data_IF_898533554162
#
_entry.id   IF_898533554162
#
_cell.length_a   1.000
_cell.length_b   1.000
_cell.length_c   1.000
_cell.angle_alpha   90.00
_cell.angle_beta   90.00
_cell.angle_gamma   90.00
#
_symmetry.space_group_name_H-M   'P 1'
#
loop_
_entity.id
_entity.type
_entity.pdbx_description
1 polymer ?
#
# COMPACT_ATOMS: atom_id res chain seq x y z
N UNK A 1 38.89 -26.70 -5.27
CA UNK A 1 37.53 -26.78 -6.45
C UNK A 1 37.18 -25.44 -6.33
N UNK A 2 36.80 -25.04 -7.73
CA UNK A 2 36.28 -23.68 -8.19
C UNK A 2 35.04 -24.43 -8.31
N UNK A 3 33.66 -23.31 -7.99
CA UNK A 3 32.79 -23.64 -8.45
C UNK A 3 32.43 -22.38 -9.67
N UNK A 4 32.46 -23.15 -10.77
CA UNK A 4 32.64 -22.45 -12.40
C UNK A 4 30.66 -22.32 -12.48
N UNK A 5 30.58 -20.90 -12.84
CA UNK A 5 29.22 -20.64 -12.89
C UNK A 5 28.59 -21.57 -14.08
N UNK A 6 27.69 -22.01 -14.12
CA UNK A 6 26.93 -22.85 -15.47
C UNK A 6 25.86 -22.01 -15.79
N UNK A 7 25.70 -20.73 -15.67
CA UNK A 7 25.46 -19.95 -16.42
C UNK A 7 25.80 -19.63 -18.09
N UNK A 8 25.24 -19.85 -18.79
CA UNK A 8 25.32 -19.72 -20.59
C UNK A 8 26.01 -18.67 -20.99
N UNK A 9 26.87 -18.87 -21.36
CA UNK A 9 27.84 -17.85 -22.10
C UNK A 9 27.00 -17.11 -23.32
N UNK A 10 26.03 -17.72 -23.58
CA UNK A 10 25.35 -16.81 -24.75
C UNK A 10 23.75 -17.80 -24.54
N UNK A 11 23.10 -16.65 -24.57
CA UNK A 11 21.81 -16.79 -24.59
C UNK A 11 20.49 -16.61 -25.51
N UNK A 12 20.36 -17.28 -26.60
CA UNK A 12 19.64 -17.14 -28.08
C UNK A 12 18.20 -16.50 -28.06
N UNK A 13 17.65 -16.30 -26.70
CA UNK A 13 16.27 -15.54 -26.23
C UNK A 13 16.15 -14.55 -25.73
N UNK A 14 17.79 -13.97 -25.57
CA UNK A 14 17.86 -12.91 -24.88
C UNK A 14 17.43 -11.50 -25.13
N UNK A 15 16.45 -10.96 -24.41
CA UNK A 15 15.86 -9.87 -24.91
C UNK A 15 16.59 -8.82 -26.16
N UNK A 16 15.82 -8.46 -27.04
CA UNK A 16 16.89 -7.61 -28.09
C UNK A 16 17.15 -6.21 -27.28
N UNK A 17 18.43 -5.81 -27.51
CA UNK A 17 18.82 -4.45 -26.94
C UNK A 17 18.09 -3.32 -26.92
N UNK A 18 16.89 -3.07 -28.17
CA UNK A 18 16.03 -2.14 -28.14
C UNK A 18 14.88 -2.73 -27.45
N UNK A 19 14.38 -3.61 -27.26
CA UNK A 19 13.71 -3.75 -26.45
C UNK A 19 14.11 -3.05 -24.53
N UNK A 20 14.94 -3.53 -24.56
CA UNK A 20 16.04 -3.58 -23.23
C UNK A 20 15.55 -1.89 -22.89
N UNK A 21 16.21 -1.40 -24.00
CA UNK A 21 16.22 -0.08 -23.92
C UNK A 21 14.87 0.74 -23.72
N UNK A 22 13.58 -0.22 -24.33
CA UNK A 22 12.41 0.71 -24.36
C UNK A 22 11.97 0.36 -23.16
N UNK A 23 12.23 -0.80 -22.21
CA UNK A 23 11.69 -1.21 -20.95
C UNK A 23 12.51 -0.18 -19.71
N UNK A 24 13.70 -0.10 -20.15
CA UNK A 24 14.76 1.16 -19.04
C UNK A 24 14.07 2.14 -19.45
N UNK A 25 13.63 2.83 -20.64
CA UNK A 25 12.88 4.58 -20.61
C UNK A 25 11.51 4.76 -20.30
N UNK A 26 10.70 3.34 -20.33
CA UNK A 26 9.50 3.28 -19.60
C UNK A 26 9.25 3.21 -17.85
N UNK A 27 10.51 2.57 -17.39
CA UNK A 27 11.62 2.50 -16.10
C UNK A 27 11.86 3.65 -16.05
N UNK A 28 12.49 4.44 -16.98
CA UNK A 28 13.41 5.68 -15.99
C UNK A 28 12.83 7.29 -16.08
N UNK A 29 11.98 6.95 -17.87
CA UNK A 29 11.11 8.58 -17.80
C UNK A 29 9.60 8.57 -17.34
N UNK A 30 8.97 7.35 -17.13
CA UNK A 30 7.58 6.96 -17.29
C UNK A 30 7.42 6.49 -15.73
N UNK A 31 8.61 6.20 -14.52
CA UNK A 31 8.31 5.39 -13.52
C UNK A 31 7.10 4.62 -13.19
N UNK A 32 7.08 3.45 -14.59
CA UNK A 32 5.85 2.38 -14.35
C UNK A 32 6.50 1.09 -13.91
N UNK A 33 5.48 0.84 -13.28
CA UNK A 33 5.45 -0.64 -12.79
C UNK A 33 6.04 -1.69 -13.43
N UNK A 34 6.17 -3.25 -13.22
CA UNK A 34 6.30 -4.10 -14.48
C UNK A 34 5.47 -4.37 -15.04
N UNK A 35 4.03 -4.75 -14.46
CA UNK A 35 2.27 -4.56 -15.18
C UNK A 35 2.40 -3.17 -16.02
N UNK A 36 2.87 -2.12 -15.64
CA UNK A 36 2.26 -1.11 -16.76
C UNK A 36 3.12 -1.06 -17.63
N UNK A 37 4.31 -2.09 -17.65
CA UNK A 37 5.32 -1.67 -18.66
C UNK A 37 5.03 -2.97 -19.72
N UNK A 38 4.08 -3.86 -18.98
CA UNK A 38 3.72 -5.30 -19.63
C UNK A 38 3.01 -4.75 -20.82
N UNK A 39 1.26 -4.15 -19.83
CA UNK A 39 0.17 -3.77 -20.76
C UNK A 39 0.77 -2.60 -21.66
N UNK A 40 2.20 -1.71 -21.80
CA UNK A 40 2.57 -1.11 -22.97
C UNK A 40 3.11 -1.75 -23.92
N UNK A 41 3.77 -2.94 -23.72
CA UNK A 41 4.93 -3.19 -24.69
C UNK A 41 4.40 -4.80 -25.20
N UNK A 42 3.24 -5.21 -24.80
CA UNK A 42 2.75 -6.67 -25.18
C UNK A 42 3.25 -7.58 -25.08
N UNK A 43 4.14 -7.43 -23.66
CA UNK A 43 5.38 -8.89 -23.32
C UNK A 43 4.71 -9.47 -22.04
N UNK A 44 5.36 -10.61 -22.05
CA UNK A 44 5.35 -11.34 -20.70
C UNK A 44 6.02 -10.08 -19.53
N UNK A 45 5.34 -10.46 -18.07
CA UNK A 45 5.77 -10.00 -17.16
C UNK A 45 7.15 -10.62 -16.81
N UNK A 46 7.82 -12.29 -16.60
CA UNK A 46 8.94 -12.43 -16.39
C UNK A 46 10.32 -11.71 -17.13
N UNK A 47 9.62 -11.72 -18.98
CA UNK A 47 10.61 -11.07 -19.25
C UNK A 47 11.12 -9.30 -18.90
N UNK A 48 9.90 -8.34 -18.60
CA UNK A 48 10.40 -7.45 -18.00
C UNK A 48 11.11 -7.35 -17.05
N UNK A 49 10.47 -8.14 -15.78
CA UNK A 49 11.67 -8.23 -14.28
C UNK A 49 12.57 -8.48 -14.73
N UNK A 50 12.97 -9.89 -15.90
CA UNK A 50 14.17 -10.30 -15.89
C UNK A 50 15.31 -9.12 -16.48
N UNK A 51 14.37 -7.97 -16.86
CA UNK A 51 15.56 -7.23 -17.74
C UNK A 51 15.51 -6.24 -16.37
N UNK A 52 14.59 -5.83 -15.87
CA UNK A 52 15.00 -4.55 -15.06
C UNK A 52 16.14 -5.20 -13.45
N UNK A 53 16.23 -6.25 -13.33
CA UNK A 53 16.92 -7.28 -12.13
C UNK A 53 18.30 -7.10 -12.82
N UNK A 54 18.18 -7.84 -14.14
CA UNK A 54 19.79 -7.17 -14.85
C UNK A 54 20.74 -6.03 -14.95
N UNK A 55 19.27 -4.86 -15.18
CA UNK A 55 19.79 -3.30 -14.93
C UNK A 55 19.75 -2.96 -13.72
N UNK A 56 19.54 -3.48 -12.61
CA UNK A 56 19.99 -3.38 -11.21
C UNK A 56 18.64 -2.11 -11.03
N UNK A 57 17.64 -2.02 -11.76
CA UNK A 57 16.47 -0.90 -11.47
C UNK A 57 15.24 -1.50 -11.34
N UNK A 58 14.71 -2.80 -10.57
CA UNK A 58 13.80 -3.87 -10.21
C UNK A 58 13.20 -3.14 -9.45
N UNK A 59 13.71 -2.64 -8.18
CA UNK A 59 13.59 -1.92 -6.97
C UNK A 59 13.07 -0.57 -6.91
N UNK A 60 11.31 -0.10 -6.40
CA UNK A 60 10.59 0.87 -6.75
C UNK A 60 11.21 2.20 -5.68
N UNK A 61 11.47 1.14 -4.53
CA UNK A 61 11.77 1.36 -3.35
C UNK A 61 12.55 2.39 -3.20
N UNK A 62 13.78 2.37 -4.08
CA UNK A 62 14.71 3.27 -4.48
C UNK A 62 14.83 4.94 -5.21
N UNK A 63 13.16 4.55 -5.88
CA UNK A 63 12.76 5.81 -6.80
C UNK A 63 11.27 6.24 -6.29
N UNK A 64 11.11 7.50 -5.23
CA UNK A 64 9.77 7.76 -4.65
C UNK A 64 9.18 7.42 -5.52
N UNK A 65 7.88 7.24 -5.15
CA UNK A 65 6.82 6.41 -6.21
C UNK A 65 5.60 7.83 -6.24
N UNK A 66 6.13 9.15 -5.73
CA UNK A 66 5.24 10.57 -5.98
C UNK A 66 6.50 11.63 -6.05
N UNK A 67 7.71 11.59 -5.31
CA UNK A 67 8.99 12.89 -5.70
C UNK A 67 9.47 12.41 -6.32
N UNK A 68 10.06 11.36 -6.49
CA UNK A 68 11.39 10.84 -6.26
C UNK A 68 12.55 10.86 -5.86
N UNK A 69 12.53 11.32 -4.73
CA UNK A 69 13.56 11.57 -3.61
C UNK A 69 13.33 10.49 -2.54
N UNK A 70 14.59 10.18 -2.02
CA UNK A 70 14.97 8.99 -1.13
C UNK A 70 14.02 8.89 -0.11
N UNK A 71 13.06 8.03 0.38
CA UNK A 71 12.43 7.71 1.32
C UNK A 71 13.10 8.51 2.43
N UNK A 72 12.78 9.67 2.84
CA UNK A 72 13.15 10.42 4.09
C UNK A 72 12.86 9.34 5.55
N UNK A 73 13.39 9.20 6.25
CA UNK A 73 13.50 8.24 8.08
C UNK A 73 13.01 9.34 8.68
N UNK A 74 12.33 9.70 8.99
CA UNK A 74 12.56 10.47 9.94
C UNK A 74 12.90 9.95 11.80
N UNK A 75 14.48 10.11 11.69
CA UNK A 75 14.89 9.89 12.27
C UNK A 75 14.97 11.19 13.56
N UNK A 76 15.16 10.80 14.92
CA UNK A 76 15.16 11.78 15.77
C UNK A 76 15.88 11.81 16.88
N UNK A 77 16.61 12.72 17.50
CA UNK A 77 17.69 12.41 18.46
C UNK A 77 17.40 12.10 19.78
N UNK A 78 15.51 12.19 20.13
CA UNK A 78 15.54 12.04 21.49
C UNK A 78 14.09 10.91 21.48
N UNK A 79 13.41 10.35 22.52
CA UNK A 79 12.29 9.64 22.29
C UNK A 79 11.75 10.48 22.48
N UNK A 80 10.31 10.53 22.61
CA UNK A 80 9.29 11.84 22.90
C UNK A 80 9.54 12.64 21.55
N UNK A 81 10.07 12.63 20.31
CA UNK A 81 10.51 13.91 19.32
C UNK A 81 9.27 13.58 18.57
N UNK A 82 9.35 12.63 18.35
CA UNK A 82 7.90 12.25 17.54
C UNK A 82 6.86 11.33 18.33
N UNK A 83 5.42 11.84 18.01
CA UNK A 83 4.26 10.89 18.21
C UNK A 83 3.94 11.03 16.46
N UNK A 84 3.53 9.12 16.22
CA UNK A 84 2.84 9.25 15.27
C UNK A 84 1.30 8.93 16.05
N UNK A 85 0.53 10.34 15.17
CA UNK A 85 -0.96 9.75 15.75
C UNK A 85 -2.15 9.39 14.46
N UNK A 86 -2.45 8.52 14.44
CA UNK A 86 -3.05 8.04 13.55
C UNK A 86 -4.51 8.13 14.04
N UNK A 87 -5.73 8.71 13.35
CA UNK A 87 -6.52 9.24 13.37
C UNK A 87 -7.79 8.73 12.57
N UNK A 88 -8.67 7.64 13.07
CA UNK A 88 -9.46 6.59 12.31
C UNK A 88 -10.81 6.64 12.59
N UNK A 89 -11.86 7.11 11.57
CA UNK A 89 -13.36 7.58 11.72
C UNK A 89 -13.59 6.38 11.71
N UNK A 90 -14.49 5.34 12.50
CA UNK A 90 -15.67 4.08 12.21
C UNK A 90 -17.22 4.30 12.22
N UNK A 91 -17.73 3.99 11.78
CA UNK A 91 -19.05 3.82 11.99
C UNK A 91 -19.56 3.28 13.16
N UNK A 92 -20.85 3.70 14.15
CA UNK A 92 -20.88 3.22 15.27
C UNK A 92 -21.54 1.85 15.06
N UNK A 93 -21.38 0.87 15.93
CA UNK A 93 -22.09 -0.67 15.85
C UNK A 93 -23.78 -0.16 16.54
N UNK A 94 -24.66 -0.36 16.19
CA UNK A 94 -26.07 -0.68 16.56
C UNK A 94 -25.92 -1.34 17.97
N UNK A 95 -27.39 -0.73 19.03
CA UNK A 95 -27.20 -1.28 20.35
C UNK A 95 -27.51 -2.95 19.73
N UNK A 96 -27.52 -4.13 20.33
CA UNK A 96 -27.84 -5.14 20.53
C UNK A 96 -26.88 -5.28 19.28
N UNK A 97 -26.24 -4.76 18.38
CA UNK A 97 -24.95 -5.40 17.03
C UNK A 97 -25.15 -5.32 16.00
N UNK A 98 -24.05 -5.11 15.08
CA UNK A 98 -24.03 -4.95 14.32
C UNK A 98 -24.57 -6.04 13.41
N UNK A 99 -25.38 -5.97 12.01
CA UNK A 99 -25.65 -7.06 10.82
C UNK A 99 -24.52 -8.12 10.15
N UNK A 100 -23.66 -7.42 10.34
CA UNK A 100 -22.21 -8.57 10.69
C UNK A 100 -22.15 -9.58 11.52
N UNK A 101 -22.77 -9.33 12.41
CA UNK A 101 -23.42 -10.44 14.35
C UNK A 101 -24.10 -11.08 13.46
N UNK A 102 -25.00 -10.24 13.95
CA UNK A 102 -26.82 -10.95 13.89
C UNK A 102 -27.83 -11.05 12.70
N UNK A 103 -27.11 -10.76 11.62
CA UNK A 103 -27.55 -10.97 10.15
C UNK A 103 -28.48 -9.50 9.67
N UNK A 104 -28.49 -9.69 8.77
CA UNK A 104 -29.26 -8.07 7.75
C UNK A 104 -30.65 -7.83 8.77
N UNK A 105 -31.57 -8.74 8.56
CA UNK A 105 -32.82 -8.56 9.22
C UNK A 105 -32.46 -7.93 10.93
N UNK A 106 -32.07 -8.59 11.58
CA UNK A 106 -31.66 -8.05 12.95
C UNK A 106 -30.77 -7.33 13.12
N UNK A 107 -30.17 -6.93 12.28
CA UNK A 107 -28.91 -5.52 12.10
C UNK A 107 -29.80 -4.43 11.77
N UNK A 108 -30.69 -4.16 10.45
CA UNK A 108 -31.52 -2.97 10.04
C UNK A 108 -32.29 -3.03 11.60
N UNK A 109 -33.14 -3.60 12.42
CA UNK A 109 -34.07 -3.62 13.09
C UNK A 109 -32.98 -2.77 14.85
N UNK A 110 -32.22 -3.44 14.75
CA UNK A 110 -30.66 -2.74 15.56
C UNK A 110 -30.79 -1.30 15.37
N UNK A 111 -30.58 -0.94 14.38
CA UNK A 111 -29.85 0.52 14.05
C UNK A 111 -31.32 1.25 14.12
N UNK A 112 -32.32 0.40 13.53
CA UNK A 112 -33.73 1.49 13.44
C UNK A 112 -33.96 2.15 15.02
N UNK A 113 -34.00 1.14 16.00
CA UNK A 113 -34.25 1.48 17.58
C UNK A 113 -32.81 2.17 17.87
N UNK A 114 -31.67 2.39 17.52
CA UNK A 114 -30.71 2.78 17.86
C UNK A 114 -31.17 4.19 17.86
N UNK A 115 -31.18 4.51 16.41
CA UNK A 115 -31.39 5.81 15.89
C UNK A 115 -32.81 6.27 16.85
N UNK A 116 -33.83 5.07 17.14
CA UNK A 116 -35.33 5.81 17.64
C UNK A 116 -34.64 6.68 18.87
N UNK A 117 -33.45 5.50 19.84
CA UNK A 117 -33.10 6.05 21.28
C UNK A 117 -32.48 7.49 21.14
N UNK A 118 -31.58 7.46 20.27
CA UNK A 118 -30.67 8.36 20.05
C UNK A 118 -31.63 9.73 19.93
N UNK A 119 -32.56 9.85 18.83
CA UNK A 119 -32.96 11.42 18.09
C UNK A 119 -32.36 10.93 16.37
N UNK A 120 -31.25 10.17 16.37
CA UNK A 120 -30.24 10.32 15.22
C UNK A 120 -30.40 10.12 13.81
N UNK A 121 -31.25 10.86 13.30
CA UNK A 121 -31.59 10.75 11.68
C UNK A 121 -30.35 11.38 10.89
N UNK A 122 -30.42 11.26 9.34
CA UNK A 122 -29.92 12.02 8.42
C UNK A 122 -30.84 12.61 7.74
N UNK A 123 -30.20 13.58 7.09
CA UNK A 123 -30.76 14.37 6.07
C UNK A 123 -32.16 13.87 5.03
N UNK A 124 -31.45 12.37 4.82
CA UNK A 124 -32.80 11.32 4.23
C UNK A 124 -33.55 10.89 4.93
N UNK A 125 -33.64 10.94 6.16
CA UNK A 125 -34.45 10.52 7.44
C UNK A 125 -34.50 8.89 7.50
N UNK A 126 -33.36 8.33 6.97
CA UNK A 126 -32.38 6.93 7.01
C UNK A 126 -31.63 6.88 8.58
N UNK A 127 -31.56 5.94 9.22
CA UNK A 127 -31.25 5.74 10.90
C UNK A 127 -29.82 6.09 10.62
N UNK A 128 -29.07 7.08 11.33
CA UNK A 128 -28.11 7.40 11.64
C UNK A 128 -27.25 6.75 13.40
N UNK A 129 -26.30 6.05 13.11
CA UNK A 129 -26.44 5.48 14.78
C UNK A 129 -24.57 6.25 14.80
N UNK A 130 -24.52 7.28 14.13
CA UNK A 130 -23.42 8.32 14.11
C UNK A 130 -21.86 7.22 14.30
N UNK A 131 -20.46 8.54 14.20
CA UNK A 131 -19.55 7.65 13.98
C UNK A 131 -18.63 7.67 15.51
N UNK A 132 -17.67 6.65 15.24
CA UNK A 132 -16.47 6.77 16.47
C UNK A 132 -15.32 7.22 16.12
N UNK A 133 -14.84 7.74 16.53
CA UNK A 133 -12.71 8.20 16.08
C UNK A 133 -11.93 7.26 16.85
N UNK A 134 -11.14 6.77 16.93
CA UNK A 134 -10.09 5.91 17.21
C UNK A 134 -9.08 7.00 17.10
N UNK A 135 -8.12 7.39 18.54
CA UNK A 135 -6.94 7.73 18.33
C UNK A 135 -6.04 6.88 18.94
N UNK A 136 -4.90 6.89 17.37
CA UNK A 136 -3.77 5.56 18.71
C UNK A 136 -2.72 6.78 17.98
N UNK A 137 -2.00 6.79 19.54
CA UNK A 137 -0.30 7.30 19.35
C UNK A 137 0.69 6.35 19.87
N UNK A 138 1.32 6.46 18.63
CA UNK A 138 2.55 5.62 18.56
C UNK A 138 4.23 6.82 19.29
N UNK A 139 4.78 6.84 20.23
CA UNK A 139 5.72 7.18 20.42
C UNK A 139 7.27 6.46 19.86
N UNK A 140 8.07 6.91 18.83
CA UNK A 140 8.79 6.43 18.84
C UNK A 140 10.05 6.55 19.56
N UNK A 141 10.53 5.38 20.02
CA UNK A 141 11.88 5.35 21.03
C UNK A 141 12.24 4.06 20.74
N UNK A 142 13.84 4.18 20.32
CA UNK A 142 14.72 3.44 20.52
C UNK A 142 16.02 4.38 21.35
N UNK A 143 16.34 3.96 22.38
CA UNK A 143 17.79 4.81 22.64
C UNK A 143 18.64 4.29 22.23
N UNK A 144 19.68 5.19 21.89
CA UNK A 144 20.96 4.59 21.11
C UNK A 144 21.45 4.31 22.43
N UNK A 145 22.51 3.21 22.29
CA UNK A 145 23.54 2.38 23.14
C UNK A 145 24.46 3.56 23.02
N UNK A 146 24.86 4.50 24.48
CA UNK A 146 25.65 4.84 24.32
C UNK A 146 27.24 4.32 24.84
#
# INVERSE_FOLDING_TARGET
MNDHSSRPHHSPDRTTEPVVRRIVTLRSRHRLGPVQIVGRLGMAASTVHAVLVRCRINRLSRIDRVTGEPLRRYEHPHPGSLLHVDVTKFGNIPDGGGWRFVGRKQGDRNREATAKRTGARHAHYEPNVGTAVLHTVIEAGRPSPG
#
